data_IF_003593156242
#
_entry.id   IF_003593156242
#
_cell.length_a   1.000
_cell.length_b   1.000
_cell.length_c   1.000
_cell.angle_alpha   90.00
_cell.angle_beta   90.00
_cell.angle_gamma   90.00
#
_symmetry.space_group_name_H-M   'P 1'
#
loop_
_entity.id
_entity.type
_entity.pdbx_description
1 polymer ?
#
# COMPACT_ATOMS: atom_id res chain seq x y z
N UNK A 1 4.47 4.27 14.02
CA UNK A 1 4.45 2.72 13.02
C UNK A 1 3.67 1.70 13.52
N UNK A 2 4.50 1.00 14.32
CA UNK A 2 3.90 0.16 15.54
C UNK A 2 2.70 0.20 16.32
N UNK A 3 2.70 1.37 16.61
CA UNK A 3 1.22 1.91 17.22
C UNK A 3 0.02 1.89 16.18
N UNK A 4 0.93 2.36 15.32
CA UNK A 4 -0.03 2.66 14.10
C UNK A 4 -0.70 1.32 13.10
N UNK A 5 -0.23 0.33 13.19
CA UNK A 5 -0.56 -0.75 12.73
C UNK A 5 -0.06 -2.30 13.27
N UNK A 6 -0.76 -3.33 12.78
CA UNK A 6 0.13 -5.15 12.61
C UNK A 6 1.17 -4.63 12.34
N UNK A 7 2.56 -4.84 12.34
CA UNK A 7 3.63 -4.68 11.48
C UNK A 7 3.84 -5.86 10.79
N UNK A 8 3.71 -7.02 11.52
CA UNK A 8 4.37 -7.97 11.25
C UNK A 8 2.96 -8.79 10.30
N UNK A 9 1.62 -7.94 9.68
CA UNK A 9 0.19 -8.08 9.05
C UNK A 9 0.99 -7.79 7.73
N UNK A 10 1.47 -6.56 7.61
CA UNK A 10 1.69 -5.59 6.66
C UNK A 10 3.28 -6.22 6.35
N UNK A 11 3.82 -6.69 6.86
CA UNK A 11 5.05 -7.66 6.14
C UNK A 11 4.86 -8.61 5.36
N UNK A 12 4.07 -9.70 6.29
CA UNK A 12 3.13 -10.53 5.19
C UNK A 12 2.66 -10.22 3.91
N UNK A 13 2.23 -9.32 4.20
CA UNK A 13 1.94 -9.13 2.97
C UNK A 13 2.58 -8.39 2.07
N UNK A 14 3.48 -7.40 2.11
CA UNK A 14 4.41 -7.31 1.15
C UNK A 14 5.34 -8.13 0.39
N UNK A 15 5.55 -9.58 1.46
CA UNK A 15 6.66 -10.59 1.48
C UNK A 15 5.63 -11.70 -0.06
N UNK A 16 4.67 -11.28 -0.07
CA UNK A 16 3.60 -12.13 -0.86
C UNK A 16 3.67 -11.26 -2.28
N UNK A 17 3.53 -10.16 -2.07
CA UNK A 17 4.13 -9.16 -3.40
C UNK A 17 4.98 -9.41 -3.68
N UNK A 18 6.01 -8.86 -3.00
CA UNK A 18 7.18 -9.62 -3.43
C UNK A 18 8.09 -11.12 -4.17
N UNK A 19 6.71 -12.21 -3.80
CA UNK A 19 7.02 -13.65 -4.22
C UNK A 19 5.94 -12.92 -5.97
N UNK A 20 4.91 -12.14 -6.21
CA UNK A 20 4.44 -12.07 -7.23
C UNK A 20 5.22 -11.32 -8.09
N UNK A 21 5.95 -10.40 -7.78
CA UNK A 21 6.84 -9.65 -8.86
C UNK A 21 7.94 -10.52 -9.29
N UNK A 22 8.31 -11.63 -8.27
CA UNK A 22 9.51 -12.77 -8.54
C UNK A 22 8.84 -13.56 -9.54
N UNK A 23 7.38 -13.69 -9.37
CA UNK A 23 6.61 -14.69 -10.90
C UNK A 23 7.20 -14.13 -11.33
N UNK A 24 6.51 -12.77 -11.64
CA UNK A 24 6.00 -12.05 -13.01
C UNK A 24 7.85 -12.12 -14.00
N UNK A 25 8.88 -11.92 -13.17
CA UNK A 25 10.00 -11.64 -13.50
C UNK A 25 10.45 -12.99 -14.61
N UNK A 26 10.26 -14.16 -13.45
CA UNK A 26 10.14 -15.52 -14.39
C UNK A 26 9.34 -15.64 -15.72
N UNK A 27 8.33 -15.45 -15.34
CA UNK A 27 7.37 -15.12 -16.88
C UNK A 27 7.74 -14.35 -17.86
N UNK A 28 8.49 -13.09 -17.70
CA UNK A 28 9.23 -12.52 -18.51
C UNK A 28 10.42 -13.49 -18.99
N UNK A 29 11.23 -14.25 -18.04
CA UNK A 29 12.55 -14.41 -18.83
C UNK A 29 11.76 -16.13 -19.89
N UNK A 30 11.08 -16.70 -19.27
CA UNK A 30 10.65 -17.72 -20.07
C UNK A 30 9.61 -17.56 -21.29
N UNK A 31 9.75 -16.37 -22.00
CA UNK A 31 8.64 -16.07 -22.91
C UNK A 31 7.31 -16.19 -22.90
N UNK A 32 6.38 -16.23 -21.76
CA UNK A 32 5.21 -16.57 -21.17
C UNK A 32 4.13 -15.12 -22.26
N UNK A 33 3.08 -15.60 -22.55
CA UNK A 33 2.38 -14.87 -23.43
C UNK A 33 2.15 -13.29 -22.54
N UNK A 34 2.26 -12.38 -23.51
CA UNK A 34 1.75 -10.71 -22.95
C UNK A 34 0.89 -10.70 -21.72
N UNK A 35 -0.53 -11.20 -22.85
CA UNK A 35 -2.04 -11.48 -21.55
C UNK A 35 -1.32 -11.88 -20.21
N UNK A 36 -0.73 -12.79 -19.88
CA UNK A 36 -0.83 -13.83 -18.68
C UNK A 36 -0.05 -12.55 -17.58
N UNK A 37 0.83 -12.15 -18.46
CA UNK A 37 1.74 -11.04 -17.59
C UNK A 37 0.98 -10.25 -17.36
N UNK A 38 0.82 -9.26 -18.28
CA UNK A 38 -0.37 -8.01 -17.53
C UNK A 38 -1.79 -8.85 -16.87
N UNK A 39 -2.15 -9.71 -16.50
CA UNK A 39 -2.86 -10.02 -15.47
C UNK A 39 -2.05 -10.58 -14.31
N UNK A 40 -1.03 -11.24 -14.38
CA UNK A 40 -0.49 -10.70 -12.82
C UNK A 40 0.21 -9.42 -12.23
N UNK A 41 0.55 -8.81 -13.07
CA UNK A 41 0.88 -7.44 -12.46
C UNK A 41 -0.51 -6.79 -12.24
N UNK A 42 -1.66 -7.02 -13.07
CA UNK A 42 -3.04 -6.11 -12.21
C UNK A 42 -3.06 -7.51 -10.66
N UNK A 43 -2.90 -8.55 -10.12
CA UNK A 43 -2.88 -9.06 -9.51
C UNK A 43 -2.00 -8.45 -8.47
N UNK A 44 -0.46 -8.26 -8.53
CA UNK A 44 0.19 -7.51 -7.64
C UNK A 44 -0.22 -5.65 -7.46
N UNK A 45 -0.73 -5.29 -8.43
CA UNK A 45 -1.19 -3.86 -8.34
C UNK A 45 -2.34 -3.91 -7.41
N UNK A 46 -2.97 -4.96 -7.44
CA UNK A 46 -4.36 -4.80 -6.47
C UNK A 46 -4.24 -5.23 -5.40
N UNK A 47 -2.83 -6.25 -4.97
CA UNK A 47 -2.32 -6.44 -3.41
C UNK A 47 -1.49 -5.66 -3.07
N UNK A 48 -0.85 -4.35 -3.42
CA UNK A 48 0.33 -3.38 -3.06
C UNK A 48 -1.61 -2.19 -2.68
N UNK A 49 -1.80 -2.41 -3.44
CA UNK A 49 -3.16 -1.06 -3.34
C UNK A 49 -3.69 -0.93 -1.93
N UNK A 50 -4.43 -2.52 -1.31
CA UNK A 50 -4.69 -3.21 -0.62
C UNK A 50 -4.30 -3.34 0.77
N UNK A 51 -2.51 -3.44 0.29
CA UNK A 51 -1.92 -2.68 1.29
C UNK A 51 -1.46 -1.71 2.11
N UNK A 52 -1.34 -0.56 0.56
CA UNK A 52 -1.40 1.00 1.08
C UNK A 52 -2.46 1.53 1.82
N UNK A 53 -3.82 0.61 1.71
CA UNK A 53 -4.95 0.88 2.35
C UNK A 53 -5.19 0.72 3.96
N UNK A 54 -4.51 -0.62 4.58
CA UNK A 54 -4.17 -1.28 5.61
C UNK A 54 -3.37 0.06 6.06
N UNK A 55 -1.99 0.46 5.40
CA UNK A 55 -1.13 1.26 6.21
C UNK A 55 -1.83 2.50 6.12
N UNK A 56 -2.83 3.66 5.62
CA UNK A 56 -3.80 4.79 5.49
C UNK A 56 -4.57 4.73 6.64
N UNK A 57 -5.17 3.45 6.81
CA UNK A 57 -6.63 3.31 8.10
C UNK A 57 -5.52 3.40 9.48
N UNK A 58 -4.68 2.90 9.32
CA UNK A 58 -4.00 2.57 10.73
C UNK A 58 -3.13 4.15 10.93
N UNK A 59 -2.66 4.72 10.07
CA UNK A 59 -2.21 6.12 10.05
C UNK A 59 -3.30 6.96 9.90
N UNK A 60 -4.81 6.90 9.61
CA UNK A 60 -5.56 7.73 10.01
C UNK A 60 -6.52 7.50 11.73
N UNK A 61 -6.20 5.94 12.13
CA UNK A 61 -6.88 5.79 13.27
C UNK A 61 -5.77 6.46 14.86
N UNK A 62 -4.25 6.50 14.06
CA UNK A 62 -3.26 7.29 14.88
C UNK A 62 -3.14 8.47 15.12
N UNK A 63 -2.12 8.63 14.26
CA UNK A 63 -1.44 9.83 14.11
C UNK A 63 -2.59 11.22 13.46
N UNK A 64 -3.52 10.86 12.53
CA UNK A 64 -4.54 11.95 12.44
C UNK A 64 -5.21 12.54 13.55
N UNK A 65 -5.59 11.09 14.47
CA UNK A 65 -6.76 11.50 15.43
C UNK A 65 -5.63 12.57 16.85
N UNK A 66 -4.59 11.69 17.21
CA UNK A 66 -3.47 12.39 18.18
C UNK A 66 -3.05 13.54 17.64
N UNK A 67 -2.53 13.74 16.45
CA UNK A 67 -2.65 15.44 16.03
C UNK A 67 -3.85 16.26 15.82
N UNK A 68 -5.08 16.15 15.65
CA UNK A 68 -6.03 17.00 15.82
C UNK A 68 -6.27 17.18 17.28
N UNK A 69 -6.35 16.13 18.28
CA UNK A 69 -6.56 15.87 19.75
C UNK A 69 -5.59 17.41 20.42
N UNK A 70 -3.97 17.25 19.76
CA UNK A 70 -3.18 18.03 20.21
C UNK A 70 -3.04 19.50 19.91
N UNK A 71 -4.31 19.69 19.39
CA UNK A 71 -4.27 21.48 18.48
C UNK A 71 -3.81 21.89 16.82
N UNK A 72 -3.06 20.70 16.43
CA UNK A 72 -2.31 21.16 15.31
C UNK A 72 -3.11 20.62 13.76
N UNK A 73 -4.59 20.74 14.28
CA UNK A 73 -5.48 20.01 13.53
C UNK A 73 -5.35 20.68 11.49
N UNK A 74 -4.43 21.55 11.24
CA UNK A 74 -4.55 22.42 9.93
C UNK A 74 -3.15 21.81 9.03
N UNK A 75 -2.39 21.68 10.12
CA UNK A 75 -1.07 20.57 9.41
C UNK A 75 -1.89 19.12 9.39
N UNK A 76 -2.10 18.94 10.19
CA UNK A 76 -2.40 17.29 10.22
C UNK A 76 -3.33 16.98 8.84
N UNK A 77 -4.43 17.62 9.05
CA UNK A 77 -5.35 17.49 7.46
C UNK A 77 -4.32 17.87 6.47
N UNK A 78 -3.17 18.55 6.40
CA UNK A 78 -2.64 19.11 5.23
C UNK A 78 -1.99 17.74 5.05
N UNK A 79 -1.51 17.22 5.78
CA UNK A 79 -0.36 16.09 5.77
C UNK A 79 -1.17 14.87 5.13
N UNK A 80 -2.44 15.00 5.41
CA UNK A 80 -3.48 13.32 5.25
C UNK A 80 -3.33 13.82 3.68
N UNK A 81 -4.15 14.90 3.75
CA UNK A 81 -4.87 15.35 2.08
C UNK A 81 -3.51 15.02 1.08
N UNK A 82 -1.77 14.94 1.42
CA UNK A 82 -0.78 14.97 0.05
C UNK A 82 -0.87 13.14 -0.16
N UNK A 83 -1.00 12.56 1.24
CA UNK A 83 -0.65 11.02 1.30
C UNK A 83 -2.13 10.83 0.40
N UNK A 84 -3.35 11.41 0.87
CA UNK A 84 -4.16 11.19 0.15
C UNK A 84 -4.44 10.53 -1.65
N UNK A 85 -3.77 12.61 -1.75
CA UNK A 85 -3.43 12.43 -3.48
C UNK A 85 -2.52 11.39 -4.19
N UNK A 86 -1.44 10.70 -3.34
CA UNK A 86 -0.64 10.18 -3.77
C UNK A 86 -1.36 8.82 -3.62
N UNK A 87 -1.76 8.38 -3.02
CA UNK A 87 -2.27 7.19 -2.90
C UNK A 87 -3.39 6.54 -4.19
N UNK A 88 -4.42 7.66 -3.94
CA UNK A 88 -5.56 8.22 -5.21
C UNK A 88 -4.80 7.57 -6.64
N UNK A 89 -3.47 8.04 -6.92
CA UNK A 89 -3.08 7.90 -8.01
C UNK A 89 -2.39 6.44 -8.55
N UNK A 90 -2.36 5.31 -7.35
CA UNK A 90 -2.56 3.93 -7.74
C UNK A 90 -3.63 3.00 -7.97
N UNK A 91 -4.84 3.47 -8.39
CA UNK A 91 -5.81 3.26 -9.04
C UNK A 91 -6.31 3.48 -10.48
#
# INVERSE_FOLDING_TARGET
MRQCMDVEAVVARLKKIEGQIRGIMNMVQNDVPCEDILVQIGAAKSALHKTGQVILEGHLHHCVLDGIASGDSGKTIKKLVRALEQFSRLT
#
